data_IF_855420683048
#
_entry.id   IF_855420683048
#
_cell.length_a   1.000
_cell.length_b   1.000
_cell.length_c   1.000
_cell.angle_alpha   90.00
_cell.angle_beta   90.00
_cell.angle_gamma   90.00
#
_symmetry.space_group_name_H-M   'P 1'
#
loop_
_entity.id
_entity.type
_entity.pdbx_description
1 polymer ?
#
# COMPACT_ATOMS: atom_id res chain seq x y z
N UNK A 1 -5.26 22.43 -5.35
CA UNK A 1 -4.37 23.89 -5.80
C UNK A 1 -2.82 23.47 -6.31
N UNK A 2 -2.27 23.13 -7.60
CA UNK A 2 -0.90 23.01 -7.56
C UNK A 2 -0.18 24.41 -7.91
N UNK A 3 0.94 24.12 -6.86
CA UNK A 3 2.04 25.91 -6.63
C UNK A 3 3.25 25.19 -8.18
N UNK A 4 2.64 26.51 -9.10
CA UNK A 4 3.29 26.48 -10.29
C UNK A 4 4.85 27.19 -10.15
N UNK A 5 5.77 26.17 -9.70
CA UNK A 5 6.91 26.55 -9.28
C UNK A 5 7.91 26.71 -11.24
N UNK A 6 8.43 27.92 -11.24
CA UNK A 6 8.79 28.23 -12.79
C UNK A 6 10.51 27.29 -12.74
N UNK A 7 11.08 26.27 -13.38
CA UNK A 7 11.85 25.52 -13.35
C UNK A 7 12.45 25.90 -14.65
N UNK A 8 13.86 26.22 -14.96
CA UNK A 8 15.02 25.76 -15.96
C UNK A 8 14.94 24.63 -17.15
N UNK A 9 14.97 24.90 -17.89
CA UNK A 9 15.21 23.53 -18.97
C UNK A 9 15.77 22.54 -18.32
N UNK A 10 17.22 22.82 -17.96
CA UNK A 10 18.05 21.92 -16.77
C UNK A 10 17.33 21.03 -15.67
N UNK A 11 16.81 22.15 -14.74
CA UNK A 11 15.82 21.45 -13.18
C UNK A 11 14.77 20.61 -14.12
N UNK A 12 14.04 21.05 -14.86
CA UNK A 12 12.43 20.40 -15.72
C UNK A 12 13.35 18.88 -16.45
N UNK A 13 14.60 19.01 -16.88
CA UNK A 13 15.54 17.23 -17.24
C UNK A 13 15.57 16.69 -16.28
N UNK A 14 16.15 17.54 -15.30
CA UNK A 14 16.72 16.45 -13.89
C UNK A 14 15.32 15.72 -13.34
N UNK A 15 14.30 16.93 -12.90
CA UNK A 15 12.92 15.78 -12.65
C UNK A 15 12.20 14.98 -13.15
N UNK A 16 12.18 15.11 -14.69
CA UNK A 16 11.90 14.46 -15.55
C UNK A 16 12.55 12.98 -15.52
N UNK A 17 14.07 13.57 -15.38
CA UNK A 17 15.05 11.71 -15.52
C UNK A 17 14.53 11.27 -14.05
N UNK A 18 14.18 11.61 -12.67
CA UNK A 18 14.55 11.50 -11.42
C UNK A 18 13.02 10.86 -11.60
N UNK A 19 11.94 11.05 -11.84
CA UNK A 19 10.72 10.31 -12.17
C UNK A 19 10.53 9.46 -12.81
N UNK A 20 11.19 9.39 -14.51
CA UNK A 20 11.54 7.97 -14.16
C UNK A 20 12.21 6.89 -13.74
N UNK A 21 13.66 7.42 -12.76
CA UNK A 21 13.83 6.21 -11.95
C UNK A 21 13.27 5.60 -10.97
N UNK A 22 12.09 6.69 -10.26
CA UNK A 22 11.13 6.44 -9.73
C UNK A 22 10.01 5.48 -10.00
N UNK A 23 9.62 5.60 -10.75
CA UNK A 23 8.36 5.06 -11.44
C UNK A 23 9.32 3.36 -12.38
N UNK A 24 10.71 3.55 -12.87
CA UNK A 24 10.96 1.66 -12.43
C UNK A 24 11.32 1.25 -10.95
N UNK A 25 11.50 1.69 -10.43
CA UNK A 25 12.09 1.30 -8.90
C UNK A 25 10.56 0.76 -8.56
N UNK A 26 9.83 1.40 -8.38
CA UNK A 26 8.22 1.35 -8.23
C UNK A 26 7.74 -0.15 -8.87
N UNK A 27 8.13 -0.05 -9.93
CA UNK A 27 7.52 -1.35 -11.03
C UNK A 27 8.32 -2.27 -10.62
N UNK A 28 9.99 -2.53 -10.16
CA UNK A 28 10.36 -3.37 -9.66
C UNK A 28 9.76 -3.82 -8.35
N UNK A 29 9.90 -2.45 -7.67
CA UNK A 29 8.78 -2.76 -6.07
C UNK A 29 7.89 -3.98 -6.30
N UNK A 30 7.13 -3.36 -7.08
CA UNK A 30 5.57 -4.02 -7.07
C UNK A 30 5.90 -5.51 -7.13
N UNK A 31 6.62 -6.45 -7.92
CA UNK A 31 6.65 -7.32 -8.00
C UNK A 31 8.14 -8.18 -7.00
N UNK A 32 8.39 -7.50 -6.27
CA UNK A 32 9.30 -7.91 -4.63
C UNK A 32 8.32 -8.68 -3.98
N UNK A 33 8.63 -9.59 -3.08
CA UNK A 33 7.86 -10.38 -2.06
C UNK A 33 8.42 -9.24 -0.63
N UNK A 34 6.75 -9.30 -0.31
CA UNK A 34 7.23 -8.75 0.87
C UNK A 34 7.58 -9.73 2.10
N UNK A 35 8.17 -8.99 3.68
CA UNK A 35 8.66 -10.15 4.19
C UNK A 35 7.80 -11.02 4.80
N UNK A 36 6.18 -10.85 4.43
CA UNK A 36 4.95 -12.04 4.63
C UNK A 36 5.07 -12.63 3.87
N UNK A 37 5.49 -12.04 3.13
CA UNK A 37 5.50 -13.35 1.46
C UNK A 37 4.83 -13.03 0.11
N UNK A 38 3.72 -12.06 0.33
CA UNK A 38 3.11 -11.33 -0.95
C UNK A 38 3.56 -10.24 -1.23
N UNK A 39 3.44 -9.95 -2.72
CA UNK A 39 4.36 -9.42 -3.25
C UNK A 39 2.99 -7.52 -3.16
N UNK A 40 3.17 -6.69 -3.33
CA UNK A 40 2.37 -5.64 -3.89
C UNK A 40 1.41 -5.32 -4.72
N UNK A 41 1.76 -6.28 -5.95
CA UNK A 41 0.58 -6.49 -6.58
C UNK A 41 -0.69 -7.50 -5.97
N UNK A 42 0.05 -8.53 -5.54
CA UNK A 42 -1.25 -9.50 -5.01
C UNK A 42 -1.99 -8.97 -3.99
N UNK A 43 -1.36 -7.86 -3.18
CA UNK A 43 -1.95 -7.58 -2.01
C UNK A 43 -3.27 -6.51 -2.39
N UNK A 44 -2.90 -5.62 -4.13
CA UNK A 44 -3.99 -4.60 -4.52
C UNK A 44 -4.77 -5.74 -5.39
N UNK A 45 -4.84 -6.66 -5.25
CA UNK A 45 -6.39 -7.29 -5.63
C UNK A 45 -6.98 -7.20 -3.94
N UNK A 46 -8.38 -6.74 -4.29
CA UNK A 46 -9.48 -6.92 -3.23
C UNK A 46 -9.11 -8.53 -2.93
N UNK A 47 -8.68 -8.21 -1.31
CA UNK A 47 -8.58 -9.91 -0.55
C UNK A 47 -10.17 -9.76 -0.41
N UNK A 48 -11.20 -10.87 -1.61
CA UNK A 48 -12.01 -10.85 -0.99
C UNK A 48 -12.25 -11.59 0.21
N UNK A 49 -13.30 -10.18 1.24
CA UNK A 49 -12.24 -10.16 2.53
C UNK A 49 -12.84 -11.35 3.13
N UNK A 50 -11.78 -11.95 3.95
CA UNK A 50 -11.45 -12.82 4.79
C UNK A 50 -12.28 -12.52 6.38
N UNK A 51 -13.63 -12.60 5.74
CA UNK A 51 -14.69 -11.99 7.16
C UNK A 51 -14.78 -12.65 8.10
N UNK A 52 -14.04 -11.72 8.43
CA UNK A 52 -13.41 -12.74 10.15
C UNK A 52 -14.74 -13.30 11.13
N UNK A 53 -15.21 -13.89 11.41
CA UNK A 53 -16.50 -14.21 12.15
C UNK A 53 -16.43 -13.46 13.16
N UNK A 54 -17.79 -12.61 13.57
CA UNK A 54 -18.07 -11.89 14.71
C UNK A 54 -18.43 -13.00 15.55
N UNK A 55 -17.78 -13.54 16.37
CA UNK A 55 -17.91 -14.19 17.44
C UNK A 55 -18.58 -13.88 18.96
N UNK A 56 -20.52 -14.17 18.92
CA UNK A 56 -20.65 -13.49 20.08
C UNK A 56 -20.73 -14.06 21.34
N UNK A 57 -19.95 -13.57 22.19
CA UNK A 57 -19.35 -14.17 23.27
C UNK A 57 -20.28 -13.54 24.25
N UNK A 58 -21.37 -14.97 24.72
CA UNK A 58 -22.24 -14.89 25.84
C UNK A 58 -22.00 -14.78 27.42
N UNK A 59 -20.71 -13.33 28.08
CA UNK A 59 -20.32 -13.83 29.31
C UNK A 59 -21.66 -14.23 30.05
N UNK A 60 -21.34 -15.29 30.63
CA UNK A 60 -22.25 -16.65 32.16
C UNK A 60 -22.20 -15.43 32.93
N UNK A 61 -23.11 -14.76 33.38
CA UNK A 61 -23.12 -14.64 34.47
C UNK A 61 -23.10 -15.81 35.44
N UNK A 62 -21.89 -15.89 36.30
CA UNK A 62 -21.59 -16.56 37.34
C UNK A 62 -22.70 -16.79 38.39
N UNK A 63 -23.92 -17.41 37.69
CA UNK A 63 -24.66 -17.83 39.01
C UNK A 63 -24.29 -18.89 39.99
N UNK A 64 -23.98 -18.50 41.40
CA UNK A 64 -23.91 -18.48 42.37
C UNK A 64 -23.57 -20.75 42.64
N UNK A 65 -22.43 -20.74 43.81
CA UNK A 65 -23.00 -21.34 44.84
C UNK A 65 -22.20 -20.43 45.99
#
# INVERSE_FOLDING_TARGET
MAVSIPLTDDEQAAVADGQTAIDRLLARLADTPTPAGPTPRQLDVPTSAILLPILGIRQGKAQQA
#
